data_IF_623496207458
#
_entry.id   IF_623496207458
#
_cell.length_a   1.000
_cell.length_b   1.000
_cell.length_c   1.000
_cell.angle_alpha   90.00
_cell.angle_beta   90.00
_cell.angle_gamma   90.00
#
_symmetry.space_group_name_H-M   'P 1'
#
loop_
_entity.id
_entity.type
_entity.pdbx_description
1 polymer ?
2 polymer ?
3 non-polymer ?
4 non-polymer ?
5 non-polymer ?
6 non-polymer ?
7 non-polymer ?
8 water ?
#
# COMPACT_ATOMS: atom_id res chain seq x y z
N UNK A 4 -8.38 -16.16 20.60
CA UNK A 4 -9.46 -16.20 19.57
C UNK A 4 -10.81 -15.73 20.13
N UNK A 5 -10.83 -15.10 21.33
CA UNK A 5 -12.06 -14.51 21.87
C UNK A 5 -12.21 -13.09 21.32
N UNK A 6 -13.46 -12.64 21.17
CA UNK A 6 -13.78 -11.34 20.60
C UNK A 6 -14.14 -10.34 21.71
N UNK A 7 -13.15 -10.06 22.58
CA UNK A 7 -13.25 -9.02 23.58
C UNK A 7 -13.07 -7.67 22.89
N UNK A 8 -13.56 -6.60 23.54
CA UNK A 8 -13.61 -5.26 22.95
C UNK A 8 -12.64 -4.35 23.71
N UNK A 9 -11.61 -3.84 23.01
CA UNK A 9 -10.52 -3.11 23.65
C UNK A 9 -10.61 -1.60 23.45
N UNK A 10 -11.46 -1.14 22.53
CA UNK A 10 -11.74 0.29 22.38
C UNK A 10 -12.89 0.63 23.32
N UNK A 11 -12.81 1.82 23.90
CA UNK A 11 -13.88 2.32 24.74
C UNK A 11 -15.04 2.76 23.84
N UNK A 12 -14.75 3.10 22.58
CA UNK A 12 -15.75 3.61 21.65
C UNK A 12 -15.27 3.30 20.25
N UNK A 13 -16.18 2.95 19.34
CA UNK A 13 -15.77 2.61 17.99
C UNK A 13 -15.65 3.87 17.13
N UNK A 14 -14.67 4.73 17.42
CA UNK A 14 -14.49 5.99 16.72
C UNK A 14 -13.01 6.30 16.66
N UNK A 15 -12.66 7.31 15.86
CA UNK A 15 -11.30 7.79 15.81
C UNK A 15 -10.81 8.09 17.23
N UNK A 16 -11.65 8.76 18.04
CA UNK A 16 -11.29 9.19 19.40
C UNK A 16 -11.00 7.95 20.25
N UNK A 17 -11.83 6.91 20.12
CA UNK A 17 -11.54 5.63 20.74
C UNK A 17 -10.17 5.08 20.32
N UNK A 18 -9.87 5.13 19.02
CA UNK A 18 -8.63 4.58 18.52
C UNK A 18 -7.47 5.36 19.12
N UNK A 19 -7.62 6.69 19.20
CA UNK A 19 -6.57 7.57 19.73
C UNK A 19 -6.28 7.29 21.20
N UNK A 20 -7.30 7.03 22.00
CA UNK A 20 -7.07 6.70 23.39
C UNK A 20 -6.31 5.37 23.48
N UNK A 21 -6.77 4.40 22.69
CA UNK A 21 -6.16 3.08 22.70
C UNK A 21 -4.68 3.18 22.31
N UNK A 22 -4.37 4.02 21.32
CA UNK A 22 -3.02 4.09 20.79
C UNK A 22 -2.08 4.63 21.86
N UNK A 23 -2.59 5.42 22.79
CA UNK A 23 -1.74 5.97 23.82
C UNK A 23 -1.93 5.26 25.15
N UNK A 24 -2.58 4.10 25.13
CA UNK A 24 -2.61 3.18 26.26
C UNK A 24 -1.38 2.28 26.21
N UNK A 25 -1.11 1.61 27.33
CA UNK A 25 -0.01 0.65 27.45
C UNK A 25 -0.27 -0.56 26.56
N UNK A 26 -1.56 -0.82 26.27
CA UNK A 26 -1.94 -1.97 25.45
C UNK A 26 -1.45 -1.82 24.00
N UNK A 27 -1.00 -0.63 23.57
CA UNK A 27 -0.72 -0.42 22.16
C UNK A 27 0.76 -0.15 21.88
N UNK A 28 1.48 -1.18 21.47
CA UNK A 28 2.93 -1.08 21.33
C UNK A 28 3.36 -1.30 19.88
N UNK A 29 2.61 -2.15 19.15
CA UNK A 29 3.05 -2.64 17.86
C UNK A 29 1.95 -2.42 16.84
N UNK A 30 2.20 -1.48 15.93
CA UNK A 30 1.22 -1.12 14.91
C UNK A 30 1.69 -1.59 13.53
N UNK A 31 0.72 -2.13 12.77
CA UNK A 31 0.91 -2.56 11.40
C UNK A 31 -0.01 -1.71 10.53
N UNK A 32 0.59 -1.11 9.50
CA UNK A 32 -0.15 -0.36 8.50
C UNK A 32 -0.28 -1.21 7.24
N UNK A 33 -1.46 -1.17 6.62
CA UNK A 33 -1.70 -1.81 5.35
C UNK A 33 -2.21 -0.71 4.44
N UNK A 34 -1.48 -0.42 3.36
CA UNK A 34 -1.80 0.74 2.57
C UNK A 34 -1.84 0.38 1.10
N UNK A 35 -2.56 1.21 0.35
CA UNK A 35 -2.81 0.95 -1.05
C UNK A 35 -2.77 2.25 -1.84
N UNK A 36 -3.30 2.23 -3.05
CA UNK A 36 -3.02 3.29 -4.00
C UNK A 36 -3.63 4.61 -3.55
N UNK A 37 -4.67 4.53 -2.69
CA UNK A 37 -5.35 5.71 -2.18
C UNK A 37 -4.41 6.66 -1.40
N UNK A 38 -3.36 6.13 -0.75
CA UNK A 38 -2.51 7.04 -0.01
C UNK A 38 -1.59 7.84 -0.94
N UNK A 39 -1.55 7.51 -2.24
CA UNK A 39 -0.61 8.15 -3.17
C UNK A 39 -1.31 8.95 -4.28
N UNK A 40 -2.65 9.01 -4.26
CA UNK A 40 -3.38 9.82 -5.21
C UNK A 40 -3.08 11.30 -5.04
N UNK A 41 -2.85 11.76 -3.79
CA UNK A 41 -2.57 13.17 -3.56
C UNK A 41 -1.12 13.49 -3.93
N UNK A 42 -0.28 12.48 -4.15
CA UNK A 42 1.05 12.69 -4.69
C UNK A 42 1.02 12.68 -6.22
N UNK A 43 -0.15 12.53 -6.83
CA UNK A 43 -0.26 12.62 -8.28
C UNK A 43 -0.11 11.26 -8.96
N UNK A 44 -0.21 10.16 -8.18
CA UNK A 44 -0.27 8.86 -8.80
C UNK A 44 -1.69 8.31 -8.69
N UNK A 45 -2.38 8.11 -9.83
CA UNK A 45 -3.76 7.67 -9.81
C UNK A 45 -3.93 6.25 -9.27
N UNK A 46 -5.02 6.01 -8.53
CA UNK A 46 -5.40 4.66 -8.18
C UNK A 46 -5.94 3.96 -9.42
N UNK A 47 -6.30 2.70 -9.26
CA UNK A 47 -6.76 1.91 -10.38
C UNK A 47 -8.27 1.99 -10.55
N UNK A 48 -9.05 1.76 -9.48
CA UNK A 48 -10.47 1.48 -9.66
C UNK A 48 -11.35 2.69 -9.35
N UNK A 49 -10.82 3.90 -9.25
CA UNK A 49 -11.70 5.05 -9.02
C UNK A 49 -12.42 5.42 -10.31
N UNK A 50 -13.70 5.81 -10.21
CA UNK A 50 -14.40 6.31 -11.37
C UNK A 50 -13.82 7.66 -11.82
N UNK A 51 -13.72 7.83 -13.14
CA UNK A 51 -13.25 9.06 -13.74
C UNK A 51 -11.74 9.15 -13.61
N UNK A 52 -11.20 9.13 -12.37
CA UNK A 52 -9.78 9.39 -12.16
C UNK A 52 -8.94 8.12 -12.21
N UNK A 53 -9.53 6.95 -11.95
CA UNK A 53 -8.75 5.73 -11.84
C UNK A 53 -8.15 5.31 -13.18
N UNK A 54 -7.07 4.50 -13.13
CA UNK A 54 -6.31 4.13 -14.32
C UNK A 54 -7.19 3.39 -15.32
N UNK A 55 -7.97 2.41 -14.84
CA UNK A 55 -8.75 1.55 -15.71
C UNK A 55 -9.74 2.35 -16.53
N UNK A 56 -10.14 3.49 -15.99
CA UNK A 56 -11.03 4.40 -16.69
C UNK A 56 -10.30 5.23 -17.74
N UNK A 57 -8.95 5.18 -17.78
CA UNK A 57 -8.20 6.09 -18.64
C UNK A 57 -7.23 5.34 -19.56
N UNK A 58 -7.50 4.05 -19.85
CA UNK A 58 -6.63 3.24 -20.70
C UNK A 58 -7.26 3.00 -22.08
N UNK A 59 -8.08 3.94 -22.56
CA UNK A 59 -8.49 3.92 -23.96
C UNK A 59 -7.44 4.73 -24.71
N UNK A 60 -6.69 4.06 -25.58
CA UNK A 60 -5.45 4.58 -26.15
C UNK A 60 -4.59 3.35 -26.43
N UNK A 61 -4.39 2.55 -25.38
CA UNK A 61 -3.73 1.26 -25.45
C UNK A 61 -4.75 0.24 -25.95
N UNK A 62 -4.36 -0.53 -26.96
CA UNK A 62 -5.33 -1.38 -27.64
C UNK A 62 -5.47 -2.66 -26.82
N UNK A 63 -6.22 -2.56 -25.72
CA UNK A 63 -6.18 -3.55 -24.63
C UNK A 63 -7.49 -4.35 -24.56
N UNK A 64 -7.44 -5.69 -24.40
CA UNK A 64 -8.60 -6.50 -24.02
C UNK A 64 -8.90 -6.51 -22.52
N UNK A 65 -9.79 -5.62 -22.09
CA UNK A 65 -9.93 -5.27 -20.68
C UNK A 65 -8.73 -4.41 -20.30
N UNK A 66 -8.96 -3.30 -19.58
CA UNK A 66 -7.85 -2.43 -19.18
C UNK A 66 -6.98 -3.06 -18.10
N UNK A 67 -7.51 -4.12 -17.44
CA UNK A 67 -6.77 -4.89 -16.44
C UNK A 67 -5.50 -5.51 -17.03
N UNK A 68 -5.42 -5.63 -18.37
CA UNK A 68 -4.39 -6.41 -19.05
C UNK A 68 -3.00 -5.78 -18.91
N UNK A 69 -2.97 -4.46 -18.76
CA UNK A 69 -1.70 -3.74 -18.77
C UNK A 69 -0.88 -4.11 -17.54
N UNK A 70 -1.54 -4.57 -16.48
CA UNK A 70 -0.83 -5.04 -15.30
C UNK A 70 -0.87 -6.55 -15.15
N UNK A 71 -1.25 -7.29 -16.20
CA UNK A 71 -1.23 -8.74 -16.13
C UNK A 71 0.07 -9.24 -16.76
N UNK A 72 0.68 -10.26 -16.14
CA UNK A 72 1.98 -10.72 -16.57
C UNK A 72 1.92 -11.37 -17.96
N UNK A 73 0.88 -12.15 -18.25
CA UNK A 73 0.86 -12.88 -19.51
C UNK A 73 0.86 -11.87 -20.68
N UNK A 74 0.10 -10.79 -20.53
CA UNK A 74 0.08 -9.72 -21.51
C UNK A 74 1.47 -9.07 -21.62
N UNK A 75 2.10 -8.78 -20.47
CA UNK A 75 3.35 -8.06 -20.45
C UNK A 75 4.44 -8.84 -21.19
N UNK A 76 4.33 -10.17 -21.09
CA UNK A 76 5.24 -11.08 -21.77
C UNK A 76 5.09 -10.98 -23.29
N UNK A 77 3.86 -11.10 -23.80
CA UNK A 77 3.58 -10.90 -25.22
C UNK A 77 4.09 -9.52 -25.66
N UNK A 78 3.47 -8.44 -25.16
CA UNK A 78 3.82 -7.09 -25.60
C UNK A 78 4.12 -6.23 -24.39
N UNK A 79 5.40 -6.00 -24.04
CA UNK A 79 5.75 -5.10 -22.94
C UNK A 79 5.71 -3.60 -23.24
N UNK A 80 5.61 -3.20 -24.51
CA UNK A 80 5.73 -1.80 -24.88
C UNK A 80 4.61 -0.96 -24.24
N UNK A 81 3.34 -1.42 -24.21
CA UNK A 81 2.26 -0.69 -23.53
C UNK A 81 2.52 -0.34 -22.05
N UNK A 82 3.02 -1.30 -21.29
CA UNK A 82 3.32 -0.98 -19.90
C UNK A 82 4.35 0.15 -19.80
N UNK A 83 5.43 0.07 -20.59
CA UNK A 83 6.46 1.09 -20.57
C UNK A 83 5.89 2.45 -20.98
N UNK A 84 4.99 2.46 -21.96
CA UNK A 84 4.46 3.74 -22.41
C UNK A 84 3.56 4.34 -21.33
N UNK A 85 2.80 3.50 -20.62
CA UNK A 85 1.95 3.97 -19.53
C UNK A 85 2.81 4.47 -18.37
N UNK A 86 3.88 3.71 -18.09
CA UNK A 86 4.81 4.09 -17.05
C UNK A 86 5.35 5.48 -17.33
N UNK A 87 5.55 5.77 -18.61
CA UNK A 87 5.98 7.09 -19.01
C UNK A 87 4.90 8.12 -18.68
N UNK A 88 3.64 7.82 -18.97
CA UNK A 88 2.59 8.79 -18.71
C UNK A 88 2.47 9.12 -17.23
N UNK A 89 2.72 8.15 -16.35
CA UNK A 89 2.41 8.30 -14.93
C UNK A 89 3.62 8.75 -14.10
N UNK A 90 4.82 8.53 -14.61
CA UNK A 90 5.99 8.70 -13.78
C UNK A 90 6.02 10.15 -13.32
N UNK A 91 5.98 10.45 -12.00
CA UNK A 91 6.04 11.84 -11.54
C UNK A 91 7.41 12.49 -11.74
N UNK A 92 7.42 13.77 -12.15
CA UNK A 92 8.64 14.57 -12.21
C UNK A 92 9.35 14.64 -10.87
N UNK A 93 8.54 14.87 -9.83
CA UNK A 93 8.97 14.95 -8.45
C UNK A 93 8.25 13.89 -7.63
N UNK A 94 8.99 13.17 -6.79
CA UNK A 94 8.38 12.23 -5.89
C UNK A 94 8.19 12.90 -4.53
N UNK A 95 6.98 13.36 -4.21
CA UNK A 95 6.74 13.96 -2.91
C UNK A 95 5.77 13.13 -2.10
N UNK A 96 6.22 12.41 -1.06
CA UNK A 96 5.29 11.62 -0.26
C UNK A 96 4.22 12.51 0.36
N UNK A 97 3.11 11.89 0.79
CA UNK A 97 1.96 12.61 1.27
C UNK A 97 1.97 12.65 2.79
N UNK A 98 1.07 13.46 3.33
CA UNK A 98 0.81 13.55 4.74
C UNK A 98 0.68 12.17 5.39
N UNK A 99 -0.06 11.29 4.72
CA UNK A 99 -0.28 9.94 5.21
C UNK A 99 1.03 9.15 5.23
N UNK A 100 1.90 9.34 4.23
CA UNK A 100 3.18 8.67 4.26
C UNK A 100 3.97 9.14 5.47
N UNK A 101 3.89 10.45 5.76
CA UNK A 101 4.68 11.05 6.82
C UNK A 101 4.10 10.64 8.16
N UNK A 102 2.79 10.37 8.19
CA UNK A 102 2.11 9.90 9.37
C UNK A 102 2.79 8.60 9.81
N UNK A 103 3.03 7.72 8.85
CA UNK A 103 3.69 6.44 9.13
C UNK A 103 5.14 6.68 9.53
N UNK A 104 5.77 7.68 8.94
CA UNK A 104 7.08 8.11 9.42
C UNK A 104 7.03 8.36 10.93
N UNK A 105 5.98 9.04 11.41
CA UNK A 105 5.90 9.45 12.80
C UNK A 105 5.73 8.20 13.64
N UNK A 106 4.98 7.25 13.12
CA UNK A 106 4.82 5.98 13.78
C UNK A 106 6.17 5.31 13.98
N UNK A 107 6.97 5.26 12.92
CA UNK A 107 8.28 4.66 13.02
C UNK A 107 9.14 5.43 14.03
N UNK A 108 9.13 6.77 13.94
CA UNK A 108 10.00 7.60 14.78
C UNK A 108 9.58 7.49 16.25
N UNK A 109 8.35 7.07 16.53
CA UNK A 109 7.89 6.95 17.91
C UNK A 109 7.91 5.50 18.38
N UNK A 110 8.52 4.62 17.58
CA UNK A 110 8.72 3.22 17.97
C UNK A 110 7.42 2.41 17.92
N UNK A 111 6.40 2.89 17.21
CA UNK A 111 5.11 2.22 17.23
C UNK A 111 4.94 1.31 16.02
N UNK A 112 5.70 1.57 14.96
CA UNK A 112 5.55 0.85 13.70
C UNK A 112 6.24 -0.49 13.81
N UNK A 113 5.48 -1.58 13.76
CA UNK A 113 6.09 -2.88 13.56
C UNK A 113 6.26 -3.15 12.06
N UNK A 114 5.30 -2.74 11.22
CA UNK A 114 5.54 -2.89 9.80
C UNK A 114 4.52 -2.09 9.00
N UNK A 115 4.96 -1.64 7.82
CA UNK A 115 4.08 -1.19 6.79
C UNK A 115 4.08 -2.18 5.65
N UNK A 116 2.96 -2.85 5.43
CA UNK A 116 2.70 -3.61 4.24
C UNK A 116 2.01 -2.70 3.22
N UNK A 117 2.60 -2.61 2.04
CA UNK A 117 2.08 -1.70 1.03
C UNK A 117 1.82 -2.46 -0.26
N UNK A 118 0.76 -2.06 -0.96
CA UNK A 118 0.49 -2.53 -2.29
C UNK A 118 1.13 -1.62 -3.34
N UNK A 119 1.66 -0.46 -2.91
CA UNK A 119 2.23 0.51 -3.83
C UNK A 119 3.64 0.15 -4.31
N UNK A 120 3.92 0.60 -5.55
CA UNK A 120 5.17 0.31 -6.24
C UNK A 120 5.97 1.60 -6.42
N UNK A 121 5.54 2.69 -5.79
CA UNK A 121 5.93 4.02 -6.21
C UNK A 121 7.10 4.56 -5.37
N UNK A 122 7.60 3.75 -4.40
CA UNK A 122 8.75 4.08 -3.58
C UNK A 122 8.47 5.22 -2.59
N UNK A 123 7.23 5.73 -2.52
CA UNK A 123 7.02 6.94 -1.74
C UNK A 123 7.29 6.72 -0.24
N UNK A 124 6.97 5.50 0.26
CA UNK A 124 7.21 5.12 1.63
C UNK A 124 8.70 5.17 2.01
N UNK A 125 9.59 4.85 1.06
CA UNK A 125 11.03 4.97 1.27
C UNK A 125 11.48 6.44 1.30
N UNK A 126 10.94 7.23 0.38
CA UNK A 126 11.25 8.64 0.34
C UNK A 126 10.81 9.35 1.61
N UNK A 127 9.71 8.88 2.23
CA UNK A 127 9.25 9.46 3.50
C UNK A 127 10.09 8.93 4.67
N UNK A 128 10.87 7.87 4.47
CA UNK A 128 11.92 7.51 5.40
C UNK A 128 11.66 6.20 6.11
N UNK A 129 10.79 5.35 5.57
CA UNK A 129 10.66 3.98 6.04
C UNK A 129 11.74 3.14 5.37
N UNK A 130 12.52 2.44 6.20
CA UNK A 130 13.60 1.60 5.70
C UNK A 130 13.03 0.23 5.31
N UNK A 131 13.89 -0.57 4.67
CA UNK A 131 13.56 -1.89 4.18
C UNK A 131 13.15 -2.76 5.37
N UNK A 132 13.69 -2.46 6.55
CA UNK A 132 13.32 -3.15 7.78
C UNK A 132 11.84 -2.94 8.11
N UNK A 133 11.31 -1.74 7.89
CA UNK A 133 9.98 -1.35 8.34
C UNK A 133 8.89 -1.73 7.34
N UNK A 134 9.28 -2.22 6.17
CA UNK A 134 8.48 -2.13 4.98
C UNK A 134 8.42 -3.49 4.31
N UNK A 135 7.21 -3.88 3.92
CA UNK A 135 7.08 -5.04 3.08
C UNK A 135 6.34 -4.54 1.86
N UNK A 136 7.09 -4.48 0.76
CA UNK A 136 6.56 -4.11 -0.53
C UNK A 136 5.99 -5.37 -1.16
N UNK A 137 4.69 -5.59 -0.94
CA UNK A 137 4.02 -6.82 -1.33
C UNK A 137 3.89 -6.98 -2.84
N UNK A 138 3.72 -5.90 -3.60
CA UNK A 138 3.71 -5.97 -5.05
C UNK A 138 5.03 -5.50 -5.64
N UNK A 139 6.10 -5.57 -4.86
CA UNK A 139 7.41 -5.18 -5.34
C UNK A 139 7.53 -3.66 -5.46
N UNK A 140 8.47 -3.21 -6.33
CA UNK A 140 8.82 -1.80 -6.37
C UNK A 140 9.51 -1.45 -7.69
N UNK A 141 9.38 -0.17 -8.04
CA UNK A 141 10.14 0.48 -9.10
C UNK A 141 11.56 0.78 -8.62
N UNK A 142 11.79 0.59 -7.33
CA UNK A 142 13.04 1.01 -6.72
C UNK A 142 14.20 0.36 -7.45
N UNK A 143 14.10 -0.95 -7.67
CA UNK A 143 15.05 -1.67 -8.50
C UNK A 143 14.34 -2.40 -9.63
N UNK A 144 15.19 -2.78 -10.59
CA UNK A 144 14.83 -3.45 -11.81
C UNK A 144 15.81 -4.60 -12.06
N UNK A 145 15.36 -5.65 -12.75
CA UNK A 145 16.22 -6.77 -13.08
C UNK A 145 15.95 -7.29 -14.49
N UNK A 146 17.06 -7.67 -15.13
CA UNK A 146 17.08 -8.46 -16.34
C UNK A 146 16.25 -9.73 -16.05
N UNK A 147 15.39 -10.12 -16.99
CA UNK A 147 14.50 -11.24 -16.80
C UNK A 147 15.19 -12.57 -17.14
N UNK A 148 16.41 -12.54 -17.67
CA UNK A 148 17.08 -13.80 -18.02
C UNK A 148 17.59 -14.51 -16.77
N UNK A 149 17.15 -15.75 -16.57
CA UNK A 149 17.46 -16.51 -15.36
C UNK A 149 18.97 -16.55 -15.15
N UNK A 150 19.75 -16.61 -16.22
CA UNK A 150 21.20 -16.77 -16.08
C UNK A 150 21.90 -15.43 -15.82
N UNK A 151 21.19 -14.29 -15.93
CA UNK A 151 21.84 -12.99 -15.87
C UNK A 151 21.37 -12.26 -14.61
N UNK A 152 20.12 -11.81 -14.63
CA UNK A 152 19.47 -11.15 -13.52
C UNK A 152 20.28 -9.95 -13.04
N UNK A 153 20.89 -9.20 -13.95
CA UNK A 153 21.61 -8.00 -13.55
C UNK A 153 20.58 -7.01 -12.99
N UNK A 154 20.95 -6.32 -11.90
CA UNK A 154 20.12 -5.34 -11.24
C UNK A 154 20.42 -3.94 -11.77
N UNK A 155 19.38 -3.12 -11.95
CA UNK A 155 19.53 -1.74 -12.37
C UNK A 155 18.74 -0.83 -11.41
N UNK A 156 19.24 0.39 -11.09
CA UNK A 156 18.51 1.34 -10.28
C UNK A 156 17.55 2.19 -11.10
N UNK A 157 16.74 2.99 -10.40
CA UNK A 157 15.58 3.64 -10.98
C UNK A 157 15.97 4.75 -11.95
N UNK A 158 17.13 5.39 -11.72
CA UNK A 158 17.57 6.46 -12.59
C UNK A 158 17.83 5.91 -14.00
N UNK A 159 18.31 4.66 -14.04
CA UNK A 159 18.51 3.94 -15.29
C UNK A 159 17.16 3.56 -15.89
N UNK A 160 16.26 3.00 -15.08
CA UNK A 160 14.95 2.62 -15.58
C UNK A 160 14.22 3.87 -16.09
N UNK A 161 14.24 4.93 -15.27
CA UNK A 161 13.60 6.19 -15.62
C UNK A 161 14.08 6.71 -16.97
N UNK A 162 15.41 6.73 -17.18
CA UNK A 162 15.99 7.23 -18.42
C UNK A 162 15.46 6.41 -19.59
N UNK A 163 15.24 5.10 -19.39
CA UNK A 163 14.77 4.24 -20.47
C UNK A 163 13.32 4.50 -20.81
N UNK A 164 12.51 4.75 -19.76
CA UNK A 164 11.09 4.97 -19.93
C UNK A 164 10.87 6.36 -20.50
N UNK A 165 11.59 7.38 -20.00
CA UNK A 165 11.40 8.71 -20.56
C UNK A 165 12.05 8.75 -21.95
N UNK A 166 12.91 7.79 -22.28
CA UNK A 166 13.49 7.76 -23.60
C UNK A 166 12.56 7.07 -24.59
N UNK A 167 11.60 6.29 -24.07
CA UNK A 167 10.75 5.45 -24.90
C UNK A 167 11.58 4.35 -25.58
N UNK A 168 12.73 4.01 -24.99
CA UNK A 168 13.49 2.83 -25.39
C UNK A 168 13.01 1.69 -24.51
N UNK A 169 12.57 0.58 -25.11
CA UNK A 169 12.20 -0.61 -24.35
C UNK A 169 13.45 -1.12 -23.62
N UNK A 170 13.50 -1.06 -22.28
CA UNK A 170 14.75 -1.23 -21.54
C UNK A 170 15.35 -2.61 -21.73
N UNK A 171 16.63 -2.62 -22.09
CA UNK A 171 17.34 -3.84 -22.43
C UNK A 171 18.66 -3.87 -21.64
N UNK A 172 18.95 -5.05 -21.08
CA UNK A 172 20.16 -5.33 -20.30
C UNK A 172 21.42 -5.14 -21.16
N UNK A 173 22.42 -4.53 -20.51
CA UNK A 173 23.68 -4.17 -21.14
C UNK A 173 24.58 -5.39 -21.25
N UNK A 174 24.34 -6.39 -20.41
CA UNK A 174 25.10 -7.64 -20.41
C UNK A 174 24.54 -8.60 -21.46
N UNK A 175 23.21 -8.66 -21.63
CA UNK A 175 22.67 -9.73 -22.47
C UNK A 175 21.58 -9.30 -23.47
N UNK A 176 21.13 -8.03 -23.43
CA UNK A 176 20.16 -7.49 -24.38
C UNK A 176 18.79 -8.12 -24.19
N UNK A 177 18.56 -8.74 -23.03
CA UNK A 177 17.22 -9.15 -22.63
C UNK A 177 16.47 -7.96 -22.05
N UNK A 178 15.17 -8.15 -21.87
CA UNK A 178 14.32 -7.12 -21.27
C UNK A 178 14.69 -6.92 -19.81
N UNK A 179 14.68 -5.66 -19.38
CA UNK A 179 14.79 -5.30 -17.97
C UNK A 179 13.44 -4.82 -17.48
N UNK A 180 12.91 -5.55 -16.51
CA UNK A 180 11.59 -5.30 -15.97
C UNK A 180 11.72 -4.70 -14.57
N UNK A 181 10.97 -3.65 -14.26
CA UNK A 181 10.90 -3.18 -12.88
C UNK A 181 10.45 -4.28 -11.95
N UNK A 182 11.01 -4.29 -10.70
CA UNK A 182 10.80 -5.35 -9.73
C UNK A 182 9.41 -5.27 -9.09
N UNK A 183 8.38 -5.23 -9.92
CA UNK A 183 7.01 -5.22 -9.45
C UNK A 183 6.40 -6.57 -9.74
N UNK A 184 5.40 -6.90 -8.91
CA UNK A 184 4.60 -8.09 -9.09
C UNK A 184 3.40 -7.74 -9.96
N UNK A 185 3.40 -8.25 -11.20
CA UNK A 185 2.25 -8.23 -12.09
C UNK A 185 1.18 -9.15 -11.52
N UNK A 186 -0.07 -8.92 -11.96
CA UNK A 186 -1.15 -9.88 -11.85
C UNK A 186 -0.74 -11.17 -12.53
N UNK A 187 -0.94 -12.30 -11.83
CA UNK A 187 -0.50 -13.62 -12.25
C UNK A 187 0.82 -14.05 -11.62
N UNK A 188 1.56 -13.13 -11.00
CA UNK A 188 2.87 -13.46 -10.47
C UNK A 188 2.77 -13.76 -8.98
N UNK A 189 3.80 -14.43 -8.46
CA UNK A 189 3.87 -14.78 -7.05
C UNK A 189 4.38 -13.57 -6.28
N UNK A 190 3.89 -13.39 -5.06
CA UNK A 190 4.38 -12.34 -4.19
C UNK A 190 5.78 -12.71 -3.71
N UNK A 191 6.59 -11.74 -3.24
CA UNK A 191 7.92 -12.04 -2.77
C UNK A 191 7.90 -12.75 -1.44
N UNK A 192 8.93 -13.58 -1.26
CA UNK A 192 9.03 -14.47 -0.14
C UNK A 192 8.96 -13.68 1.18
N UNK A 193 9.55 -12.49 1.18
CA UNK A 193 9.57 -11.64 2.35
C UNK A 193 8.15 -11.36 2.86
N UNK A 194 7.19 -11.23 1.94
CA UNK A 194 5.80 -11.01 2.28
C UNK A 194 5.30 -12.12 3.21
N UNK A 195 5.65 -13.38 2.92
CA UNK A 195 5.05 -14.51 3.60
C UNK A 195 5.71 -14.69 4.95
N UNK A 196 7.03 -14.52 5.00
CA UNK A 196 7.83 -14.70 6.22
C UNK A 196 7.51 -13.60 7.22
N UNK A 197 7.26 -12.40 6.71
CA UNK A 197 6.86 -11.30 7.59
C UNK A 197 5.48 -11.55 8.17
N UNK A 198 4.52 -12.01 7.36
CA UNK A 198 3.16 -12.10 7.87
C UNK A 198 3.06 -13.23 8.89
N UNK A 199 3.78 -14.34 8.67
CA UNK A 199 3.76 -15.46 9.60
C UNK A 199 4.22 -15.03 10.99
N UNK A 200 4.94 -13.92 11.09
CA UNK A 200 5.47 -13.49 12.36
C UNK A 200 4.75 -12.26 12.93
N UNK A 201 4.55 -11.21 12.15
CA UNK A 201 4.16 -9.92 12.69
C UNK A 201 2.72 -9.91 13.21
N UNK A 202 1.84 -10.74 12.66
CA UNK A 202 0.45 -10.72 13.07
C UNK A 202 0.25 -11.56 14.33
N UNK A 203 1.34 -12.07 14.88
CA UNK A 203 1.26 -12.81 16.12
C UNK A 203 1.16 -11.82 17.28
N UNK A 204 1.70 -10.60 17.14
CA UNK A 204 1.77 -9.68 18.28
C UNK A 204 1.37 -8.24 17.94
N UNK A 205 0.64 -8.06 16.85
CA UNK A 205 0.16 -6.74 16.50
C UNK A 205 -0.94 -6.29 17.49
N UNK A 206 -0.92 -5.01 17.86
CA UNK A 206 -1.88 -4.40 18.79
C UNK A 206 -2.87 -3.47 18.08
N UNK A 207 -2.55 -3.03 16.87
CA UNK A 207 -3.43 -2.17 16.08
C UNK A 207 -3.12 -2.34 14.60
N UNK A 208 -4.16 -2.47 13.78
CA UNK A 208 -4.03 -2.55 12.34
C UNK A 208 -4.59 -1.27 11.73
N UNK A 209 -3.74 -0.52 11.02
CA UNK A 209 -4.10 0.72 10.36
C UNK A 209 -4.15 0.50 8.85
N UNK A 210 -5.37 0.56 8.30
CA UNK A 210 -5.62 0.24 6.92
C UNK A 210 -5.98 1.54 6.23
N UNK A 211 -5.20 1.95 5.23
CA UNK A 211 -5.40 3.23 4.57
C UNK A 211 -5.30 3.09 3.04
N UNK A 212 -6.30 3.63 2.34
CA UNK A 212 -6.25 3.83 0.90
C UNK A 212 -6.16 2.52 0.12
N UNK A 213 -6.96 1.51 0.51
CA UNK A 213 -7.00 0.23 -0.18
C UNK A 213 -8.43 -0.29 -0.21
N UNK A 214 -8.82 -0.84 -1.38
CA UNK A 214 -10.13 -1.44 -1.60
C UNK A 214 -10.21 -2.85 -0.98
N UNK A 215 -9.04 -3.41 -0.64
CA UNK A 215 -8.91 -4.73 -0.06
C UNK A 215 -9.60 -5.77 -0.95
N UNK A 216 -9.23 -5.74 -2.23
CA UNK A 216 -9.79 -6.70 -3.19
C UNK A 216 -8.71 -7.38 -4.03
N UNK A 217 -7.44 -7.00 -3.81
CA UNK A 217 -6.28 -7.67 -4.39
C UNK A 217 -5.79 -8.65 -3.34
N UNK A 218 -5.68 -9.91 -3.76
CA UNK A 218 -5.29 -11.02 -2.94
C UNK A 218 -3.94 -11.51 -3.44
N UNK A 219 -3.09 -12.13 -2.58
CA UNK A 219 -3.40 -12.40 -1.18
C UNK A 219 -3.23 -11.25 -0.17
N UNK A 220 -2.89 -10.04 -0.64
CA UNK A 220 -2.65 -8.90 0.24
C UNK A 220 -3.82 -8.69 1.19
N UNK A 221 -5.05 -8.71 0.64
CA UNK A 221 -6.26 -8.41 1.40
C UNK A 221 -6.48 -9.37 2.56
N UNK A 222 -5.99 -10.60 2.43
CA UNK A 222 -6.25 -11.56 3.48
C UNK A 222 -5.54 -11.17 4.77
N UNK A 223 -4.66 -10.16 4.74
CA UNK A 223 -3.86 -9.77 5.90
C UNK A 223 -4.70 -9.34 7.11
N UNK A 224 -5.89 -8.80 6.88
CA UNK A 224 -6.74 -8.32 7.96
C UNK A 224 -7.22 -9.46 8.84
N UNK A 225 -7.32 -10.68 8.27
CA UNK A 225 -7.82 -11.85 8.97
C UNK A 225 -6.71 -12.51 9.77
N UNK A 226 -5.47 -12.07 9.56
CA UNK A 226 -4.31 -12.67 10.20
C UNK A 226 -4.16 -12.11 11.60
N UNK A 227 -4.72 -10.90 11.83
CA UNK A 227 -4.61 -10.30 13.14
C UNK A 227 -5.37 -11.15 14.15
N UNK A 228 -4.99 -11.17 15.45
CA UNK A 228 -5.86 -11.73 16.48
C UNK A 228 -7.23 -11.06 16.49
N UNK A 229 -8.21 -11.73 17.08
CA UNK A 229 -9.58 -11.30 16.90
C UNK A 229 -9.87 -10.04 17.74
N UNK A 230 -9.06 -9.76 18.75
CA UNK A 230 -9.27 -8.59 19.59
C UNK A 230 -8.40 -7.39 19.17
N UNK A 231 -7.58 -7.56 18.12
CA UNK A 231 -6.79 -6.43 17.59
C UNK A 231 -7.72 -5.43 16.90
N UNK A 232 -7.86 -4.19 17.43
CA UNK A 232 -8.68 -3.19 16.78
C UNK A 232 -8.16 -2.90 15.39
N UNK A 233 -9.07 -2.61 14.46
CA UNK A 233 -8.67 -2.31 13.11
C UNK A 233 -9.36 -1.02 12.63
N UNK A 234 -8.54 -0.05 12.20
CA UNK A 234 -9.05 1.23 11.75
C UNK A 234 -8.81 1.36 10.25
N UNK A 235 -9.87 1.72 9.51
CA UNK A 235 -9.84 1.96 8.08
C UNK A 235 -9.98 3.45 7.85
N UNK A 236 -9.02 4.02 7.11
CA UNK A 236 -9.09 5.39 6.65
C UNK A 236 -9.18 5.29 5.13
N UNK A 237 -10.34 5.64 4.58
CA UNK A 237 -10.59 5.37 3.17
C UNK A 237 -11.76 6.22 2.69
N UNK A 238 -11.79 6.50 1.36
CA UNK A 238 -12.81 7.34 0.74
C UNK A 238 -14.15 6.61 0.85
N UNK A 239 -14.14 5.27 0.84
CA UNK A 239 -15.32 4.46 1.04
C UNK A 239 -14.97 3.27 1.93
N UNK A 240 -15.98 2.62 2.52
CA UNK A 240 -15.75 1.49 3.39
C UNK A 240 -15.23 0.35 2.54
N UNK A 241 -14.46 -0.57 3.12
CA UNK A 241 -13.94 -1.72 2.39
C UNK A 241 -13.67 -2.85 3.37
N UNK A 242 -13.67 -4.08 2.85
CA UNK A 242 -13.17 -5.24 3.55
C UNK A 242 -14.27 -6.02 4.25
N UNK A 243 -15.49 -5.47 4.23
CA UNK A 243 -16.61 -6.14 4.84
C UNK A 243 -16.89 -7.39 4.01
N UNK A 244 -17.41 -8.44 4.66
CA UNK A 244 -17.70 -9.65 3.93
C UNK A 244 -18.87 -9.45 2.97
N UNK A 245 -18.67 -9.92 1.73
CA UNK A 245 -19.71 -9.95 0.73
C UNK A 245 -20.82 -10.89 1.21
N UNK A 246 -22.10 -10.52 1.02
CA UNK A 246 -23.21 -11.32 1.52
C UNK A 246 -23.37 -12.70 0.88
N UNK A 247 -22.92 -12.85 -0.36
CA UNK A 247 -23.09 -14.10 -1.08
C UNK A 247 -21.85 -14.98 -0.87
N UNK A 248 -20.67 -14.44 -1.21
CA UNK A 248 -19.42 -15.16 -1.01
C UNK A 248 -19.35 -15.60 0.45
N UNK A 249 -19.72 -14.68 1.36
CA UNK A 249 -19.78 -14.93 2.78
C UNK A 249 -20.54 -16.22 3.13
N UNK A 250 -21.67 -16.46 2.44
CA UNK A 250 -22.56 -17.56 2.77
C UNK A 250 -21.92 -18.93 2.49
N UNK A 251 -20.74 -18.96 1.84
CA UNK A 251 -20.03 -20.19 1.55
C UNK A 251 -18.69 -20.20 2.30
N UNK A 252 -18.15 -21.41 2.55
CA UNK A 252 -16.95 -21.60 3.34
C UNK A 252 -15.73 -21.66 2.40
N UNK A 256 -12.38 -13.71 8.92
CA UNK A 256 -13.43 -12.70 9.19
C UNK A 256 -13.11 -11.37 8.51
N UNK A 257 -14.14 -10.78 7.87
CA UNK A 257 -14.01 -9.49 7.21
C UNK A 257 -14.15 -8.31 8.18
N UNK A 258 -14.13 -7.07 7.67
CA UNK A 258 -14.35 -5.91 8.52
C UNK A 258 -15.81 -5.86 8.94
N UNK A 259 -16.04 -5.60 10.22
CA UNK A 259 -17.38 -5.38 10.75
C UNK A 259 -17.50 -4.04 11.49
N UNK A 260 -17.97 -3.04 10.75
CA UNK A 260 -18.07 -1.68 11.23
C UNK A 260 -19.42 -1.37 11.83
N UNK A 261 -20.48 -2.07 11.39
CA UNK A 261 -21.82 -1.50 11.45
C UNK A 261 -22.89 -2.49 11.93
N UNK A 262 -22.65 -3.79 11.76
CA UNK A 262 -23.60 -4.76 12.27
C UNK A 262 -23.67 -4.65 13.79
N UNK A 263 -24.69 -5.32 14.35
CA UNK A 263 -24.89 -5.39 15.80
C UNK A 263 -23.69 -6.07 16.46
N UNK A 264 -23.00 -6.93 15.70
CA UNK A 264 -21.88 -7.71 16.18
C UNK A 264 -20.58 -6.88 16.30
N UNK A 265 -20.54 -5.62 15.83
CA UNK A 265 -19.33 -4.83 15.70
C UNK A 265 -18.68 -4.54 17.07
N UNK A 266 -17.35 -4.74 17.18
CA UNK A 266 -16.67 -4.66 18.47
C UNK A 266 -15.26 -4.05 18.35
N UNK A 267 -14.63 -4.00 17.16
CA UNK A 267 -13.24 -3.51 17.07
C UNK A 267 -12.83 -2.84 15.76
N UNK A 268 -13.75 -2.72 14.80
CA UNK A 268 -13.45 -2.16 13.49
C UNK A 268 -14.05 -0.77 13.40
N UNK A 269 -13.28 0.19 12.89
CA UNK A 269 -13.74 1.57 12.80
C UNK A 269 -13.42 2.10 11.40
N UNK A 270 -14.38 2.78 10.83
CA UNK A 270 -14.20 3.34 9.52
C UNK A 270 -14.26 4.85 9.65
N UNK A 271 -13.18 5.51 9.23
CA UNK A 271 -13.13 6.94 9.04
C UNK A 271 -13.06 7.21 7.55
N UNK A 272 -14.08 7.86 7.00
CA UNK A 272 -14.25 7.96 5.57
C UNK A 272 -13.99 9.37 5.07
N UNK A 273 -13.01 9.47 4.18
CA UNK A 273 -12.59 10.73 3.58
C UNK A 273 -11.22 10.60 2.94
N UNK A 274 -10.58 11.73 2.69
CA UNK A 274 -9.20 11.80 2.23
C UNK A 274 -8.30 11.26 3.34
N UNK A 275 -7.42 10.32 2.98
CA UNK A 275 -6.43 9.72 3.87
C UNK A 275 -5.54 10.78 4.52
N UNK A 276 -5.29 11.85 3.78
CA UNK A 276 -4.48 12.96 4.24
C UNK A 276 -5.20 13.63 5.42
N UNK A 277 -6.54 13.81 5.30
CA UNK A 277 -7.36 14.41 6.35
C UNK A 277 -7.52 13.50 7.57
N UNK A 278 -7.65 12.18 7.33
CA UNK A 278 -7.89 11.23 8.41
C UNK A 278 -6.64 11.13 9.28
N UNK A 279 -5.48 11.17 8.62
CA UNK A 279 -4.20 11.10 9.27
C UNK A 279 -3.96 12.37 10.10
N UNK A 280 -4.35 13.53 9.55
CA UNK A 280 -4.23 14.79 10.23
C UNK A 280 -5.16 14.77 11.45
N UNK A 281 -6.40 14.29 11.25
CA UNK A 281 -7.36 14.16 12.33
C UNK A 281 -6.84 13.23 13.43
N UNK A 282 -6.25 12.12 13.05
CA UNK A 282 -5.77 11.21 14.07
C UNK A 282 -4.58 11.83 14.79
N UNK A 283 -3.65 12.41 14.04
CA UNK A 283 -2.51 13.08 14.63
C UNK A 283 -2.94 14.13 15.66
N UNK A 284 -3.98 14.89 15.34
CA UNK A 284 -4.39 15.97 16.21
C UNK A 284 -4.82 15.40 17.54
N UNK A 285 -5.62 14.33 17.50
CA UNK A 285 -6.02 13.63 18.70
C UNK A 285 -4.81 13.11 19.48
N UNK A 286 -3.77 12.62 18.81
CA UNK A 286 -2.62 12.07 19.50
C UNK A 286 -1.68 13.14 20.07
N UNK A 287 -1.95 14.42 19.81
CA UNK A 287 -1.03 15.49 20.18
C UNK A 287 0.15 15.60 19.19
N UNK A 288 -0.02 15.16 17.93
CA UNK A 288 1.09 15.06 17.01
C UNK A 288 0.97 16.07 15.91
N UNK A 289 -0.05 16.93 15.94
CA UNK A 289 -0.36 17.70 14.75
C UNK A 289 0.81 18.61 14.39
N UNK A 290 1.35 19.37 15.36
CA UNK A 290 2.47 20.24 15.05
C UNK A 290 3.63 19.42 14.48
N UNK A 291 3.89 18.26 15.08
CA UNK A 291 5.00 17.43 14.66
C UNK A 291 4.83 17.01 13.20
N UNK A 292 3.60 16.65 12.83
CA UNK A 292 3.33 16.21 11.48
C UNK A 292 3.39 17.39 10.50
N UNK A 293 2.86 18.55 10.88
CA UNK A 293 2.90 19.70 10.00
C UNK A 293 4.35 20.10 9.71
N UNK A 294 5.21 20.06 10.74
CA UNK A 294 6.58 20.49 10.59
C UNK A 294 7.40 19.51 9.74
N UNK A 295 7.27 18.21 10.00
CA UNK A 295 7.93 17.21 9.18
C UNK A 295 7.55 17.35 7.71
N UNK A 296 6.25 17.36 7.41
CA UNK A 296 5.75 17.45 6.05
C UNK A 296 6.34 18.69 5.36
N UNK A 297 6.29 19.83 6.03
CA UNK A 297 6.75 21.06 5.44
C UNK A 297 8.26 21.04 5.25
N UNK A 298 8.98 20.51 6.25
CA UNK A 298 10.43 20.44 6.14
C UNK A 298 10.81 19.50 4.99
N UNK A 299 10.13 18.36 4.89
CA UNK A 299 10.47 17.38 3.86
C UNK A 299 10.11 17.84 2.47
N UNK A 300 8.94 18.49 2.29
CA UNK A 300 8.55 19.03 1.00
C UNK A 300 9.51 20.14 0.56
N UNK A 301 9.84 21.06 1.46
CA UNK A 301 10.77 22.13 1.13
C UNK A 301 12.10 21.55 0.65
N UNK A 302 12.52 20.49 1.32
CA UNK A 302 13.77 19.82 1.02
C UNK A 302 13.68 19.24 -0.38
N UNK A 303 12.61 18.53 -0.65
CA UNK A 303 12.46 17.96 -1.97
C UNK A 303 12.32 19.07 -2.98
N UNK A 304 11.63 20.16 -2.65
CA UNK A 304 11.41 21.25 -3.60
C UNK A 304 12.71 21.98 -3.94
N UNK A 305 13.76 21.82 -3.12
CA UNK A 305 15.03 22.47 -3.40
C UNK A 305 16.11 21.46 -3.80
N UNK A 306 15.79 20.53 -4.71
CA UNK A 306 16.74 19.50 -5.13
C UNK A 306 17.20 19.80 -6.55
N UNK B 1 0.84 -22.36 -4.69
CA UNK B 1 1.45 -21.07 -5.11
C UNK B 1 0.41 -19.94 -5.11
N UNK B 2 0.34 -19.09 -4.05
CA UNK B 2 -0.61 -17.97 -4.01
C UNK B 2 -0.13 -16.77 -4.83
N UNK B 3 -0.87 -16.47 -5.92
CA UNK B 3 -0.46 -15.51 -6.93
C UNK B 3 -1.26 -14.21 -6.76
N UNK B 4 -0.74 -13.12 -7.30
CA UNK B 4 -1.48 -11.87 -7.24
C UNK B 4 -2.69 -11.90 -8.18
N UNK B 5 -3.88 -11.64 -7.61
CA UNK B 5 -5.15 -11.71 -8.33
C UNK B 5 -6.22 -10.89 -7.60
N UNK B 6 -7.14 -10.30 -8.39
CA UNK B 6 -8.38 -9.72 -7.86
C UNK B 6 -9.28 -10.89 -7.46
N UNK B 7 -10.30 -10.60 -6.64
CA UNK B 7 -11.25 -11.64 -6.24
C UNK B 7 -12.50 -10.99 -5.66
#
# INVERSE_FOLDING_TARGET
SLGSQKERLLDELTLEGVARYMQSERCRRVICLVGAGISTSAGIPDARSPSTGLYDNLEKYHLPYPEAIFEISYFKKHPEPFFALAKELYPGQFKPTICHYFMRLLKDKGLLLRCYTQNIDTLERIAGLEQEDLVEAHGTFYTSHCVSASCRHEYPLSWMKEKIFSEVTPKCEDCQSLVKPDIVFFGESLPARFFSCMQSDFLKVDLLLVMGTSLQVQPFASLISKAPLSTPRLLINKEKAGQSDPFLGMIMGLGGGMDFDSKKAYRDVAWLGECDQGCLALAELLGWKKELEDLVRREHASIDAQS
APRKQLA
#
